data_IF_820603976982
#
_entry.id   IF_820603976982
#
_cell.length_a   1.000
_cell.length_b   1.000
_cell.length_c   1.000
_cell.angle_alpha   90.00
_cell.angle_beta   90.00
_cell.angle_gamma   90.00
#
_symmetry.space_group_name_H-M   'P 1'
#
loop_
_entity.id
_entity.type
_entity.pdbx_description
1 polymer ?
#
# COMPACT_ATOMS: atom_id res chain seq x y z
N UNK A 1 -3.60 11.41 1.92
CA UNK A 1 -2.24 12.44 1.83
C UNK A 1 -2.91 13.17 0.90
N UNK A 2 -2.43 14.36 1.41
CA UNK A 2 -1.60 15.23 0.48
C UNK A 2 -0.66 14.80 0.41
N UNK A 3 0.09 14.61 -1.08
CA UNK A 3 0.82 14.40 -1.70
C UNK A 3 1.55 15.71 -1.91
N UNK A 4 3.09 15.90 -1.15
CA UNK A 4 3.28 17.31 -1.76
C UNK A 4 3.94 17.88 -2.80
N UNK A 5 3.91 18.71 -3.47
CA UNK A 5 3.89 19.32 -4.69
C UNK A 5 4.96 18.81 -5.61
N UNK A 6 5.96 18.61 -4.75
CA UNK A 6 7.42 17.81 -5.23
C UNK A 6 6.99 16.38 -6.03
N UNK A 7 6.54 15.72 -5.08
CA UNK A 7 5.97 14.21 -5.06
C UNK A 7 4.75 13.90 -6.17
N UNK A 8 4.14 14.74 -5.72
CA UNK A 8 2.83 15.30 -7.28
C UNK A 8 3.18 14.93 -8.44
N UNK A 9 4.23 16.13 -8.40
CA UNK A 9 4.96 15.80 -10.01
C UNK A 9 6.36 15.19 -10.44
N UNK A 10 6.93 14.77 -9.35
CA UNK A 10 7.68 13.24 -9.30
C UNK A 10 7.01 12.26 -9.86
N UNK A 11 5.99 11.96 -9.25
CA UNK A 11 4.74 10.76 -9.58
C UNK A 11 4.30 11.14 -10.62
N UNK A 12 4.00 11.75 -11.29
CA UNK A 12 3.28 11.88 -12.30
C UNK A 12 4.59 12.14 -13.39
N UNK A 13 5.39 12.77 -13.08
CA UNK A 13 7.18 12.56 -14.31
C UNK A 13 7.14 11.25 -14.50
N UNK A 14 7.57 9.93 -13.26
CA UNK A 14 8.17 8.93 -13.22
C UNK A 14 6.83 7.65 -13.92
N UNK A 15 5.34 8.00 -14.33
CA UNK A 15 4.38 7.13 -13.91
C UNK A 15 4.68 6.31 -15.70
N UNK A 16 4.61 6.96 -16.81
CA UNK A 16 5.01 6.46 -18.17
C UNK A 16 5.91 5.19 -17.77
N UNK A 17 7.18 5.48 -17.07
CA UNK A 17 7.93 4.70 -16.60
C UNK A 17 7.76 3.65 -16.00
N UNK A 18 6.29 3.10 -15.42
CA UNK A 18 5.69 2.26 -14.44
C UNK A 18 5.15 1.11 -15.25
N UNK A 19 5.21 -0.21 -15.20
CA UNK A 19 4.39 -1.12 -15.96
C UNK A 19 4.12 -2.55 -14.05
N UNK A 20 3.48 -3.66 -14.68
CA UNK A 20 3.12 -3.99 -13.51
C UNK A 20 4.13 -4.78 -12.92
N UNK A 21 5.47 -5.05 -13.16
CA UNK A 21 6.60 -4.98 -12.28
C UNK A 21 7.96 -3.76 -11.41
N UNK A 22 7.10 -2.64 -11.97
CA UNK A 22 7.45 -1.70 -11.82
C UNK A 22 6.33 -0.73 -10.68
N UNK A 23 6.21 -0.55 -9.45
CA UNK A 23 5.04 -0.13 -8.65
C UNK A 23 5.38 0.77 -7.94
N UNK A 24 4.40 1.83 -7.27
CA UNK A 24 4.43 2.93 -6.22
C UNK A 24 3.89 2.07 -5.49
N UNK A 25 4.39 1.90 -4.29
CA UNK A 25 3.31 1.39 -2.83
C UNK A 25 4.18 2.36 -1.44
N UNK A 26 4.29 1.64 -0.50
CA UNK A 26 4.24 2.29 0.94
C UNK A 26 3.02 3.22 1.60
N UNK A 27 3.61 4.10 2.18
CA UNK A 27 2.74 4.90 2.88
C UNK A 27 2.08 6.25 2.11
N UNK A 28 2.81 6.08 0.64
CA UNK A 28 2.33 7.18 -0.04
C UNK A 28 0.89 6.80 -1.27
N UNK A 29 1.03 4.83 -1.43
CA UNK A 29 -0.23 4.78 -1.83
C UNK A 29 -1.00 4.24 -1.20
N UNK A 30 -0.71 3.95 0.10
CA UNK A 30 -1.71 3.48 1.26
C UNK A 30 -2.50 4.81 1.45
N UNK A 31 -1.86 5.91 2.21
CA UNK A 31 -2.66 6.86 2.98
C UNK A 31 -3.38 7.90 1.65
N UNK A 32 -3.51 7.75 0.72
CA UNK A 32 -4.29 8.64 -0.29
C UNK A 32 -5.20 9.42 -0.11
N UNK A 33 -5.82 9.62 1.36
CA UNK A 33 -6.96 10.15 2.27
C UNK A 33 -7.01 10.34 3.26
N UNK A 34 -5.92 10.20 4.29
CA UNK A 34 -5.45 9.81 5.13
C UNK A 34 -4.26 11.00 5.64
N UNK A 35 -4.70 11.56 7.34
CA UNK A 35 -3.90 12.49 7.42
C UNK A 35 -2.64 12.72 7.86
N UNK A 36 -1.60 11.53 7.37
CA UNK A 36 -0.27 11.45 7.78
C UNK A 36 0.39 11.43 6.22
N UNK A 37 1.20 12.43 6.28
CA UNK A 37 1.93 12.47 4.82
C UNK A 37 2.95 11.41 4.99
N UNK A 38 3.13 10.86 3.89
CA UNK A 38 4.66 10.09 3.60
C UNK A 38 6.20 11.23 3.66
N UNK A 39 6.89 10.69 3.65
CA UNK A 39 8.22 10.89 3.78
C UNK A 39 9.32 10.85 2.75
N UNK A 40 8.90 9.78 2.16
CA UNK A 40 9.09 9.49 1.37
C UNK A 40 8.02 8.63 0.11
N UNK A 41 8.70 8.27 -1.70
CA UNK A 41 8.22 7.26 -2.46
C UNK A 41 8.94 6.27 -2.50
N UNK A 42 8.34 5.17 -2.26
CA UNK A 42 8.86 3.76 -2.46
C UNK A 42 8.35 3.34 -3.62
N UNK A 43 9.49 2.66 -5.05
CA UNK A 43 8.68 2.19 -5.97
C UNK A 43 9.72 0.88 -5.96
N UNK A 44 8.83 0.04 -5.95
CA UNK A 44 8.77 -1.78 -6.08
C UNK A 44 9.38 -2.39 -7.57
N UNK A 45 10.19 -3.29 -7.21
CA UNK A 45 10.67 -4.42 -8.66
C UNK A 45 10.39 -5.49 -8.31
N UNK A 46 9.91 -6.15 -9.25
CA UNK A 46 9.31 -7.89 -8.90
C UNK A 46 11.29 -8.75 -8.59
N UNK A 47 12.25 -7.81 -9.75
CA UNK A 47 13.17 -8.58 -9.44
C UNK A 47 14.88 -7.48 -9.50
N UNK A 48 15.98 -7.68 -8.54
CA UNK A 48 17.10 -7.07 -8.55
C UNK A 48 17.34 -5.96 -10.11
N UNK A 49 17.71 -6.56 -10.57
CA UNK A 49 18.58 -6.16 -11.90
C UNK A 49 17.74 -4.27 -12.47
N UNK A 50 15.89 -5.01 -12.27
CA UNK A 50 15.19 -3.95 -12.45
C UNK A 50 15.18 -2.68 -11.64
N UNK A 51 15.78 -3.02 -10.09
CA UNK A 51 15.68 -1.90 -9.05
C UNK A 51 17.01 -0.83 -9.56
N UNK A 52 18.17 -1.47 -10.37
CA UNK A 52 19.38 -0.61 -10.80
C UNK A 52 18.99 -0.18 -12.36
N UNK A 53 18.27 -0.40 -13.26
CA UNK A 53 17.74 0.15 -14.35
C UNK A 53 16.51 1.19 -14.17
N UNK A 54 15.62 0.37 -13.24
CA UNK A 54 14.55 1.64 -13.33
C UNK A 54 15.36 2.98 -12.76
N UNK A 55 15.87 2.94 -11.43
CA UNK A 55 16.70 3.81 -10.63
C UNK A 55 17.29 4.87 -11.29
N UNK A 56 18.15 3.84 -12.35
CA UNK A 56 19.28 5.14 -13.07
C UNK A 56 18.67 5.83 -14.73
N UNK A 57 17.41 5.26 -15.03
CA UNK A 57 16.14 5.98 -16.13
C UNK A 57 15.54 6.57 -15.45
N UNK A 58 15.24 6.85 -14.27
CA UNK A 58 14.53 7.62 -13.60
C UNK A 58 15.04 8.61 -13.27
N UNK A 59 16.13 8.62 -12.74
CA UNK A 59 17.13 9.61 -12.22
C UNK A 59 17.43 10.65 -13.72
N UNK A 60 17.74 9.78 -14.75
CA UNK A 60 18.06 10.76 -15.95
C UNK A 60 16.53 11.70 -16.67
N UNK A 61 15.57 11.08 -16.48
CA UNK A 61 14.28 11.87 -16.34
C UNK A 61 14.22 13.06 -15.04
N UNK A 62 14.59 12.76 -14.18
CA UNK A 62 14.32 13.90 -13.28
C UNK A 62 15.25 15.17 -13.54
N UNK A 63 16.83 14.80 -13.91
CA UNK A 63 17.54 15.48 -14.19
C UNK A 63 17.15 16.27 -15.35
N UNK A 64 16.57 16.04 -16.69
CA UNK A 64 16.19 16.11 -17.88
C UNK A 64 14.70 17.05 -17.55
N UNK A 65 14.14 17.36 -16.65
CA UNK A 65 13.38 17.85 -16.13
C UNK A 65 13.77 19.11 -14.93
N UNK A 66 15.05 19.11 -14.85
CA UNK A 66 15.14 19.79 -13.91
C UNK A 66 15.32 19.98 -12.28
N UNK A 67 15.68 18.57 -12.13
CA UNK A 67 15.77 18.23 -10.47
C UNK A 67 17.11 17.46 -10.18
N UNK A 68 17.21 17.68 -9.14
CA UNK A 68 19.01 17.49 -8.86
C UNK A 68 18.55 16.08 -7.85
N UNK A 69 19.70 15.13 -8.45
CA UNK A 69 19.25 13.75 -7.73
C UNK A 69 20.74 13.50 -6.85
N UNK A 70 20.13 13.32 -5.89
CA UNK A 70 21.76 13.29 -5.18
C UNK A 70 21.70 11.57 -4.72
N UNK A 71 22.37 10.84 -4.92
CA UNK A 71 22.47 9.28 -3.93
C UNK A 71 22.65 9.23 -2.63
N UNK A 72 21.99 8.78 -2.37
CA UNK A 72 22.02 8.53 -0.31
C UNK A 72 23.15 6.74 -0.27
N UNK A 73 21.79 5.96 -1.15
CA UNK A 73 22.25 4.45 -0.71
C UNK A 73 22.16 3.62 -2.45
N UNK A 74 23.21 2.72 -2.63
CA UNK A 74 23.08 2.01 -3.86
C UNK A 74 23.77 0.86 -4.12
N UNK A 75 22.65 -0.15 -3.46
CA UNK A 75 22.61 -1.28 -3.26
C UNK A 75 22.17 -2.19 -4.13
N UNK A 76 22.57 -3.61 -4.12
CA UNK A 76 21.53 -4.01 -5.74
C UNK A 76 20.11 -4.63 -5.71
N UNK A 77 19.62 -4.53 -4.33
CA UNK A 77 18.13 -4.52 -3.64
C UNK A 77 17.65 -3.42 -3.30
N UNK A 78 18.64 -2.33 -3.25
CA UNK A 78 17.81 -1.39 -3.24
C UNK A 78 18.95 0.28 -3.79
N UNK A 79 18.20 1.44 -3.98
CA UNK A 79 18.32 2.24 -4.24
C UNK A 79 17.60 3.37 -3.68
N UNK A 80 18.64 4.25 -3.07
CA UNK A 80 18.20 5.62 -2.41
C UNK A 80 18.73 6.91 -2.90
N UNK A 81 17.48 8.12 -3.04
CA UNK A 81 18.27 9.19 -3.68
C UNK A 81 17.48 10.07 -2.71
N UNK A 82 18.18 11.27 -2.45
CA UNK A 82 17.27 12.85 -2.34
C UNK A 82 17.10 13.56 -3.98
N UNK A 83 15.85 13.96 -3.79
CA UNK A 83 15.50 14.61 -4.87
C UNK A 83 14.87 16.03 -4.57
N UNK A 84 15.88 16.96 -5.48
CA UNK A 84 15.75 18.17 -4.49
C UNK A 84 15.40 19.07 -5.82
N UNK A 85 14.34 20.21 -5.88
CA UNK A 85 14.39 20.83 -6.98
C UNK A 85 13.77 22.49 -5.67
N UNK A 86 14.42 23.36 -6.27
CA UNK A 86 14.48 25.06 -5.44
C UNK A 86 14.79 24.65 -4.15
N UNK A 87 14.11 25.00 -3.34
CA UNK A 87 13.60 24.93 -1.87
C UNK A 87 13.09 23.94 -1.41
N UNK A 88 12.95 22.27 -2.14
CA UNK A 88 11.52 21.11 -2.01
C UNK A 88 12.78 20.07 -2.00
N UNK A 89 12.45 19.11 -1.16
CA UNK A 89 13.31 17.76 -1.37
C UNK A 89 12.33 16.93 -1.17
N UNK A 90 12.29 15.77 -1.69
CA UNK A 90 11.94 14.37 -0.89
C UNK A 90 12.41 13.14 -1.83
N UNK A 91 12.60 12.17 -0.81
CA UNK A 91 13.05 11.05 -0.99
C UNK A 91 12.51 9.89 -1.96
N UNK A 92 13.60 9.39 -2.50
CA UNK A 92 12.56 8.13 -3.58
C UNK A 92 13.78 7.05 -3.08
N UNK A 93 12.79 5.65 -2.89
CA UNK A 93 13.33 4.57 -3.33
C UNK A 93 13.16 3.66 -4.27
N UNK A 94 14.09 3.04 -4.61
CA UNK A 94 14.13 2.01 -5.76
C UNK A 94 14.33 0.45 -4.75
N UNK A 95 13.16 -0.21 -4.63
CA UNK A 95 13.36 -1.72 -4.03
C UNK A 95 13.18 -2.60 -4.41
N UNK A 96 13.79 -4.06 -4.42
CA UNK A 96 13.50 -5.24 -4.86
C UNK A 96 12.42 -5.95 -3.65
N UNK A 97 11.23 -6.49 -4.43
CA UNK A 97 10.88 -7.00 -3.36
C UNK A 97 10.23 -8.31 -3.85
N UNK A 98 9.47 -9.10 -3.31
CA UNK A 98 8.83 -10.50 -3.52
C UNK A 98 7.37 -10.08 -4.66
N UNK A 99 7.70 -11.14 -5.49
CA UNK A 99 6.56 -10.58 -6.60
C UNK A 99 5.18 -11.60 -5.96
N UNK A 100 5.03 -12.28 -4.68
CA UNK A 100 4.19 -12.82 -4.42
C UNK A 100 3.05 -11.88 -3.90
N UNK A 101 2.04 -11.47 -4.26
CA UNK A 101 0.80 -11.04 -4.09
C UNK A 101 -0.21 -11.63 -4.35
N UNK A 102 -1.38 -11.01 -3.32
CA UNK A 102 -2.88 -11.42 -4.03
C UNK A 102 -3.62 -10.68 -5.50
N UNK A 103 -3.43 -9.49 -5.18
CA UNK A 103 -3.50 -8.75 -6.61
C UNK A 103 -2.57 -8.36 -7.60
N UNK A 104 -2.59 -8.10 -8.93
CA UNK A 104 -2.28 -7.63 -9.44
C UNK A 104 -1.77 -6.11 -9.29
N UNK A 105 -0.61 -5.50 -9.37
CA UNK A 105 -0.26 -3.94 -9.67
C UNK A 105 -1.26 -4.00 -10.52
N UNK A 106 -2.10 -2.86 -9.72
CA UNK A 106 -2.93 -1.70 -10.06
C UNK A 106 -2.66 -0.53 -11.19
N UNK A 107 -2.97 -0.20 -12.32
CA UNK A 107 -2.96 0.97 -13.02
C UNK A 107 -3.30 2.18 -12.39
N UNK A 108 -2.81 3.20 -12.14
CA UNK A 108 -3.37 4.47 -11.70
C UNK A 108 -2.55 5.64 -13.00
N UNK A 109 -3.33 6.78 -12.99
CA UNK A 109 -3.05 8.05 -13.82
C UNK A 109 -1.74 8.62 -13.37
N UNK A 110 -1.58 9.02 -11.66
CA UNK A 110 -0.89 9.26 -11.17
C UNK A 110 0.37 9.10 -10.83
N UNK A 111 0.29 7.55 -10.34
CA UNK A 111 1.29 6.59 -10.06
C UNK A 111 1.94 6.01 -10.77
N UNK A 112 1.38 5.96 -12.18
CA UNK A 112 1.42 4.43 -12.93
C UNK A 112 1.38 3.59 -12.92
N UNK A 113 1.66 2.95 -11.91
CA UNK A 113 1.02 1.47 -11.27
C UNK A 113 1.27 1.66 -9.78
N UNK A 114 0.22 0.95 -8.72
CA UNK A 114 0.36 0.83 -7.52
C UNK A 114 -0.08 -0.68 -7.07
N UNK A 115 0.51 -0.91 -5.99
CA UNK A 115 -0.04 -2.18 -5.38
C UNK A 115 -1.51 -2.01 -4.55
N UNK A 116 -2.09 -3.21 -4.65
CA UNK A 116 -3.22 -3.21 -4.75
C UNK A 116 -3.30 -2.69 -3.41
N UNK A 117 -4.37 -2.13 -2.88
CA UNK A 117 -4.87 -1.50 -1.07
C UNK A 117 -4.80 -2.80 -0.43
N UNK A 118 -5.40 -3.67 -0.17
CA UNK A 118 -5.06 -4.69 0.36
C UNK A 118 -3.57 -5.90 0.68
N UNK A 119 -3.20 -5.85 -0.37
CA UNK A 119 -1.90 -5.95 -0.57
C UNK A 119 -0.83 -4.84 0.42
N UNK A 120 -0.87 -3.74 -0.23
CA UNK A 120 -0.55 -2.43 0.29
C UNK A 120 -0.29 -2.58 2.69
N UNK A 121 -1.72 -2.62 2.50
CA UNK A 121 -2.52 -3.04 3.89
C UNK A 121 -1.82 -4.29 5.15
N UNK A 122 -1.48 -6.03 3.47
CA UNK A 122 -0.66 -6.91 4.42
C UNK A 122 0.85 -6.01 4.61
N UNK A 123 1.31 -5.70 3.58
CA UNK A 123 2.83 -5.08 3.58
C UNK A 123 3.19 -4.44 5.44
N UNK A 124 2.20 -3.75 5.48
CA UNK A 124 1.96 -2.65 6.56
C UNK A 124 1.93 -3.89 7.63
N UNK A 125 1.10 -4.60 8.25
CA UNK A 125 1.07 -5.53 9.08
C UNK A 125 2.78 -5.98 9.24
N UNK A 126 3.28 -6.83 8.41
CA UNK A 126 4.49 -7.20 8.33
C UNK A 126 5.65 -6.31 8.78
N UNK A 127 5.22 -4.75 8.12
CA UNK A 127 6.03 -3.58 8.35
C UNK A 127 6.12 -3.41 10.62
N UNK A 128 4.55 -3.22 10.69
CA UNK A 128 4.66 -3.10 12.56
C UNK A 128 5.65 -3.89 12.97
N UNK A 129 5.39 -5.33 12.49
CA UNK A 129 5.84 -6.65 13.38
C UNK A 129 7.39 -6.47 13.01
N UNK A 130 7.47 -5.90 11.84
CA UNK A 130 9.42 -6.30 11.72
C UNK A 130 9.96 -4.97 12.31
N UNK A 131 9.48 -4.17 12.53
CA UNK A 131 10.34 -2.52 12.79
C UNK A 131 8.95 -1.84 14.46
N UNK A 132 10.20 -1.08 14.51
CA UNK A 132 9.57 0.02 15.81
C UNK A 132 9.55 1.31 15.24
N UNK A 133 8.35 1.98 14.79
CA UNK A 133 8.37 3.42 13.86
C UNK A 133 6.59 3.34 14.09
N UNK A 134 6.61 4.72 14.74
CA UNK A 134 5.60 5.03 15.50
C UNK A 134 4.18 5.42 14.20
N UNK A 135 4.75 5.87 12.49
CA UNK A 135 3.81 5.90 11.79
C UNK A 135 3.31 4.96 11.14
N UNK A 136 3.60 3.37 11.91
CA UNK A 136 3.07 2.53 11.33
C UNK A 136 1.93 2.44 12.42
N UNK A 137 1.57 2.37 13.08
CA UNK A 137 0.29 2.19 14.76
C UNK A 137 -0.66 2.99 13.58
N UNK A 138 -0.27 4.46 13.63
CA UNK A 138 -1.20 5.42 12.63
C UNK A 138 -2.12 4.64 11.22
N UNK A 139 -0.85 4.54 10.75
CA UNK A 139 -0.95 3.47 9.49
C UNK A 139 -2.29 2.37 9.53
N UNK A 140 -2.02 1.65 10.49
CA UNK A 140 -2.87 0.32 10.69
C UNK A 140 -3.87 0.86 11.34
N UNK A 141 -4.44 2.11 12.29
CA UNK A 141 -5.71 2.20 12.38
C UNK A 141 -6.21 2.34 11.04
N UNK A 142 -5.49 3.63 10.42
CA UNK A 142 -5.92 3.72 8.86
C UNK A 142 -6.39 2.65 8.28
N UNK A 143 -5.92 1.74 7.94
CA UNK A 143 -6.08 0.52 6.85
C UNK A 143 -7.45 -0.46 7.83
N UNK A 144 -7.37 -0.26 9.15
CA UNK A 144 -8.72 -1.01 9.46
C UNK A 144 -9.85 -0.43 9.59
N UNK A 145 -10.19 1.54 9.30
CA UNK A 145 -11.09 2.20 8.94
C UNK A 145 -11.46 1.86 7.27
N UNK A 146 -10.87 1.70 6.55
CA UNK A 146 -10.93 2.44 5.37
C UNK A 146 -10.30 1.26 4.60
N UNK A 147 -9.85 0.28 4.36
CA UNK A 147 -9.27 -0.86 3.07
C UNK A 147 -9.76 -2.16 3.99
N UNK A 148 -9.61 -2.67 4.83
CA UNK A 148 -9.82 -3.78 5.61
C UNK A 148 -9.58 -4.30 7.07
N UNK A 149 -10.51 -4.79 7.99
CA UNK A 149 -10.57 -4.75 8.94
C UNK A 149 -9.08 -6.16 9.26
N UNK A 150 -8.44 -5.39 11.01
CA UNK A 150 -7.41 -5.91 10.78
C UNK A 150 -7.44 -7.75 11.20
N UNK A 151 -8.00 -8.49 11.24
CA UNK A 151 -8.26 -9.44 11.35
C UNK A 151 -8.17 -10.03 10.22
N UNK A 152 -8.89 -9.91 8.93
CA UNK A 152 -8.83 -10.00 7.94
C UNK A 152 -7.16 -10.20 7.07
N UNK A 153 -6.98 -8.61 7.58
CA UNK A 153 -5.55 -7.87 6.94
C UNK A 153 -3.86 -8.95 7.50
N UNK A 154 -3.93 -9.32 8.99
CA UNK A 154 -3.23 -9.99 10.02
C UNK A 154 -3.38 -11.79 9.32
N UNK A 155 -4.38 -12.26 9.25
CA UNK A 155 -4.96 -13.30 8.33
C UNK A 155 -4.48 -13.60 7.13
N UNK A 156 -4.18 -12.94 6.47
CA UNK A 156 -4.15 -12.65 5.11
C UNK A 156 -2.30 -12.68 5.11
N UNK A 157 -1.64 -11.79 6.12
CA UNK A 157 -0.29 -11.49 6.20
C UNK A 157 0.39 -12.60 6.11
N UNK A 158 -0.21 -13.71 7.03
CA UNK A 158 0.12 -14.73 7.94
C UNK A 158 1.07 -15.55 6.29
N UNK A 159 0.40 -15.80 5.43
CA UNK A 159 0.75 -16.30 4.57
C UNK A 159 2.48 -15.50 3.73
N UNK A 160 2.21 -14.22 4.09
CA UNK A 160 3.69 -14.01 3.18
C UNK A 160 4.59 -14.48 4.19
N UNK A 161 4.90 -14.66 5.95
CA UNK A 161 5.94 -14.91 6.42
C UNK A 161 5.61 -16.42 7.12
N UNK A 162 6.34 -17.21 6.67
CA UNK A 162 6.89 -18.85 7.06
C UNK A 162 7.17 -18.20 8.27
N UNK A 163 6.70 -18.90 9.25
CA UNK A 163 6.92 -19.13 10.72
C UNK A 163 6.33 -18.16 11.72
N UNK A 164 5.59 -17.36 11.28
CA UNK A 164 4.23 -16.58 11.94
C UNK A 164 2.90 -17.53 11.63
N UNK A 165 2.12 -17.01 12.91
CA UNK A 165 0.89 -17.17 13.11
C UNK A 165 0.06 -15.63 13.21
N UNK A 166 -1.11 -15.80 12.97
CA UNK A 166 -2.17 -14.32 12.90
C UNK A 166 -1.85 -14.00 14.19
N UNK A 167 -2.26 -15.13 15.44
CA UNK A 167 -2.14 -14.70 16.85
C UNK A 167 -0.45 -13.84 16.86
N UNK A 168 0.44 -14.75 16.54
CA UNK A 168 1.54 -14.11 16.69
C UNK A 168 2.17 -13.11 16.46
N UNK A 169 1.76 -12.67 15.05
CA UNK A 169 1.43 -11.26 14.36
C UNK A 169 0.98 -10.09 15.39
N UNK A 170 -0.03 -10.51 15.93
CA UNK A 170 -1.18 -9.77 16.64
C UNK A 170 -0.02 -9.26 17.89
N UNK A 171 0.15 -10.34 18.33
CA UNK A 171 0.87 -10.52 19.51
C UNK A 171 2.22 -9.71 19.17
N UNK A 172 3.08 -10.02 18.22
CA UNK A 172 4.10 -8.62 18.34
C UNK A 172 3.79 -7.22 18.06
N UNK A 173 2.66 -7.36 17.29
CA UNK A 173 1.83 -5.24 16.87
C UNK A 173 1.75 -4.77 18.44
N UNK A 174 1.05 -6.00 19.10
CA UNK A 174 1.22 -5.12 20.80
C UNK A 174 2.03 -4.74 21.20
N UNK A 175 2.97 -5.85 20.97
CA UNK A 175 4.57 -5.46 22.08
C UNK A 175 5.59 -4.49 21.68
N UNK A 176 4.79 -3.98 19.94
CA UNK A 176 5.80 -2.86 18.89
C UNK A 176 4.87 -1.29 19.05
N UNK A 177 3.61 -1.27 20.10
CA UNK A 177 2.84 -0.06 20.18
C UNK A 177 3.14 0.69 21.04
N UNK A 178 4.66 0.78 21.77
CA UNK A 178 4.78 1.67 22.87
C UNK A 178 5.97 2.30 22.42
N UNK A 179 5.54 3.94 22.26
CA UNK A 179 6.21 4.75 22.54
C UNK A 179 6.48 6.07 22.61
N UNK A 180 7.37 6.73 23.37
CA UNK A 180 7.67 8.47 23.55
C UNK A 180 7.07 9.25 23.06
N UNK A 181 6.10 10.36 23.82
CA UNK A 181 5.34 11.82 22.99
C UNK A 181 6.10 12.11 22.14
N UNK A 182 7.81 12.44 22.43
CA UNK A 182 8.83 13.01 21.46
C UNK A 182 8.29 12.37 19.95
N UNK A 183 8.31 11.44 19.67
CA UNK A 183 8.18 10.95 18.32
C UNK A 183 6.54 10.94 17.47
N UNK A 184 5.56 10.54 18.45
CA UNK A 184 4.39 11.57 18.19
C UNK A 184 4.36 12.87 17.22
N UNK A 185 5.20 13.64 18.14
CA UNK A 185 5.38 15.01 17.85
C UNK A 185 5.83 15.02 16.52
N UNK A 186 6.88 14.35 15.78
CA UNK A 186 7.74 14.12 15.10
C UNK A 186 7.12 13.67 13.94
N UNK A 187 5.63 13.41 13.81
CA UNK A 187 5.18 12.81 12.92
C UNK A 187 4.39 14.04 11.99
N UNK A 188 4.50 14.07 10.45
CA UNK A 188 3.94 15.17 9.65
C UNK A 188 2.70 14.83 9.42
N UNK A 189 1.84 15.35 9.83
CA UNK A 189 0.59 15.41 9.74
C UNK A 189 -0.40 16.58 9.16
N UNK A 190 -1.21 16.36 8.58
CA UNK A 190 -2.42 17.69 7.94
C UNK A 190 -3.25 18.13 9.00
N UNK A 191 -3.16 17.58 10.29
CA UNK A 191 -4.50 17.51 11.22
C UNK A 191 -3.19 17.14 12.52
N UNK A 192 -3.27 17.79 14.03
CA UNK A 192 -3.10 16.78 14.59
C UNK A 192 -3.42 15.75 15.37
N UNK A 193 -2.84 14.71 15.54
CA UNK A 193 -2.78 13.26 16.08
C UNK A 193 -3.27 13.16 17.50
N UNK A 194 -3.86 12.85 18.29
CA UNK A 194 -3.98 11.99 19.70
C UNK A 194 -3.87 11.65 19.84
N UNK A 195 -1.85 10.87 20.33
CA UNK A 195 -2.13 9.60 20.25
C UNK A 195 -2.74 8.71 21.74
N UNK A 196 -3.31 9.25 22.25
CA UNK A 196 -4.19 8.14 22.96
C UNK A 196 -5.62 8.11 22.38
N UNK A 197 -6.50 8.45 21.57
CA UNK A 197 -7.19 8.04 20.52
C UNK A 197 -6.65 6.76 19.62
N UNK A 198 -6.03 7.31 18.63
CA UNK A 198 -5.24 5.94 18.33
C UNK A 198 -4.60 5.26 18.53
N UNK A 199 -4.28 5.08 19.70
CA UNK A 199 -3.42 3.80 21.21
C UNK A 199 -5.03 3.43 21.41
N UNK A 200 -5.69 3.95 21.41
CA UNK A 200 -7.24 3.05 22.25
C UNK A 200 -8.08 2.65 20.73
N UNK A 201 -8.06 3.50 19.65
CA UNK A 201 -8.61 2.89 18.65
C UNK A 201 -7.80 1.30 17.96
N UNK A 202 -6.40 1.46 18.15
CA UNK A 202 -5.30 0.25 17.75
C UNK A 202 -5.71 -0.88 18.59
N UNK A 203 -5.71 -0.77 20.12
CA UNK A 203 -5.98 -1.53 20.63
C UNK A 203 -7.33 -2.53 20.71
N UNK A 204 -8.55 -1.76 20.36
CA UNK A 204 -9.17 -2.54 20.01
C UNK A 204 -9.35 -2.92 18.87
N UNK A 205 -9.18 -2.20 17.67
CA UNK A 205 -8.93 -3.21 16.49
C UNK A 205 -7.79 -4.32 16.76
N UNK A 206 -7.34 -4.57 17.48
CA UNK A 206 -6.35 -5.72 17.97
C UNK A 206 -7.12 -6.67 18.65
N UNK A 207 -7.79 -6.04 19.48
CA UNK A 207 -9.28 -7.25 20.53
C UNK A 207 -9.84 -7.67 19.26
N UNK A 208 -10.38 -6.81 18.17
CA UNK A 208 -11.23 -7.46 17.62
C UNK A 208 -10.92 -8.25 16.73
N UNK A 209 -9.62 -8.32 15.92
CA UNK A 209 -8.80 -9.03 15.55
C UNK A 209 -8.32 -10.61 15.95
N UNK A 210 -7.90 -10.25 17.23
CA UNK A 210 -7.49 -11.53 18.17
C UNK A 210 -8.74 -12.37 18.53
N UNK A 211 -9.79 -12.42 18.49
CA UNK A 211 -11.32 -12.25 18.82
C UNK A 211 -12.17 -13.22 17.26
N UNK A 212 -11.43 -12.71 16.21
CA UNK A 212 -12.25 -13.32 14.97
C UNK A 212 -10.93 -14.30 14.20
N UNK A 213 -9.47 -14.18 14.91
CA UNK A 213 -8.63 -14.93 14.10
C UNK A 213 -8.94 -16.61 15.27
N UNK A 214 -9.33 -16.14 16.38
CA UNK A 214 -9.41 -17.22 17.29
C UNK A 214 -10.36 -18.42 16.91
N UNK A 215 -11.17 -17.92 16.01
CA UNK A 215 -12.67 -18.59 15.67
C UNK A 215 -12.12 -19.50 14.43
N UNK A 216 -11.32 -18.71 13.66
CA UNK A 216 -10.81 -19.37 11.92
C UNK A 216 -10.36 -20.42 12.06
N UNK A 217 -10.82 -21.09 10.86
CA UNK A 217 -10.23 -22.70 10.66
C UNK A 217 -8.29 -22.59 10.67
N UNK A 218 -7.44 -23.06 10.77
CA UNK A 218 -6.32 -23.33 10.82
C UNK A 218 -6.14 -23.77 9.07
N UNK A 219 -7.13 -24.29 8.30
CA UNK A 219 -6.56 -24.43 7.29
C UNK A 219 -6.77 -23.34 6.11
N UNK A 220 -7.53 -22.50 6.50
CA UNK A 220 -7.57 -21.40 5.61
C UNK A 220 -6.79 -20.15 6.24
N UNK A 221 -5.67 -20.37 6.68
CA UNK A 221 -4.77 -19.73 7.23
C UNK A 221 -3.75 -18.80 5.94
N UNK A 222 -4.19 -17.59 5.21
CA UNK A 222 -3.25 -16.39 4.68
C UNK A 222 -4.31 -16.44 3.44
N UNK A 223 -5.48 -16.93 3.68
CA UNK A 223 -6.24 -16.57 2.52
C UNK A 223 -7.10 -15.08 2.47
N UNK A 224 -7.47 -14.84 1.18
CA UNK A 224 -8.32 -13.50 1.41
C UNK A 224 -9.76 -13.98 0.91
N UNK A 225 -10.93 -13.55 1.36
CA UNK A 225 -12.07 -14.04 1.64
C UNK A 225 -13.08 -13.00 1.08
N UNK A 226 -13.48 -13.23 -0.41
CA UNK A 226 -14.45 -11.98 -0.88
C UNK A 226 -16.21 -12.57 -0.78
N UNK A 227 -16.94 -11.39 -0.79
CA UNK A 227 -18.14 -11.54 -1.37
C UNK A 227 -18.63 -11.08 -2.43
N UNK A 228 -18.76 -11.49 -3.81
CA UNK A 228 -18.78 -10.69 -4.87
C UNK A 228 -17.27 -10.57 -5.52
N UNK A 229 -17.03 -9.45 -5.78
CA UNK A 229 -15.77 -8.70 -6.13
C UNK A 229 -14.89 -8.10 -5.23
N UNK A 230 -15.76 -7.91 -3.59
CA UNK A 230 -15.36 -7.09 -2.40
C UNK A 230 -14.30 -8.12 -1.95
N UNK A 231 -13.23 -7.63 -1.04
CA UNK A 231 -12.85 -8.77 -0.07
C UNK A 231 -12.82 -7.99 1.03
N UNK A 232 -13.54 -9.13 2.01
CA UNK A 232 -13.86 -8.66 2.98
C UNK A 232 -13.25 -9.52 4.65
N UNK A 233 -13.69 -9.03 5.77
CA UNK A 233 -13.68 -10.07 6.42
C UNK A 233 -14.81 -10.52 6.81
N UNK A 234 -14.38 -12.36 6.75
CA UNK A 234 -15.52 -13.02 6.41
C UNK A 234 -16.33 -13.33 8.10
N UNK A 235 -17.95 -14.00 8.34
CA UNK A 235 -17.71 -14.67 9.36
C UNK A 235 -17.45 -15.99 9.47
N UNK A 236 -16.82 -15.86 11.12
CA UNK A 236 -16.32 -17.64 10.59
C UNK A 236 -17.00 -18.58 10.99
N UNK A 237 -18.28 -18.38 11.44
CA UNK A 237 -19.22 -19.50 11.21
C UNK A 237 -20.18 -19.79 9.71
N UNK A 238 -19.65 -18.59 8.82
CA UNK A 238 -20.66 -18.95 7.38
C UNK A 238 -19.50 -18.54 6.52
N UNK A 239 -18.30 -19.43 6.35
CA UNK A 239 -17.09 -19.28 5.33
C UNK A 239 -17.73 -19.76 3.87
N UNK A 240 -18.40 -20.87 4.08
CA UNK A 240 -19.39 -21.33 2.73
C UNK A 240 -19.76 -20.09 1.46
N UNK A 241 -20.08 -18.89 2.74
CA UNK A 241 -20.65 -17.86 1.63
C UNK A 241 -20.13 -17.03 1.14
N UNK A 242 -18.96 -17.53 1.41
CA UNK A 242 -17.45 -16.27 0.63
C UNK A 242 -16.36 -17.49 -0.33
N UNK A 243 -16.16 -16.48 -1.74
CA UNK A 243 -14.62 -17.47 -2.38
C UNK A 243 -13.16 -16.75 -1.75
N UNK A 244 -12.56 -17.81 -1.58
CA UNK A 244 -11.78 -17.87 -0.74
C UNK A 244 -10.65 -17.33 -2.19
N UNK A 245 -9.19 -17.01 -1.95
CA UNK A 245 -8.25 -16.08 -2.28
C UNK A 245 -7.23 -16.12 -2.02
N UNK A 246 -5.89 -16.83 -3.06
CA UNK A 246 -4.92 -16.96 -2.20
C UNK A 246 -3.94 -15.93 -2.74
N UNK A 247 -2.93 -15.82 -2.21
CA UNK A 247 -1.80 -15.21 -2.87
C UNK A 247 -1.20 -16.08 -3.91
N UNK A 248 -0.04 -15.51 -4.80
CA UNK A 248 0.93 -16.05 -5.64
C UNK A 248 1.62 -15.21 -6.67
N UNK A 249 2.32 -15.76 -7.44
CA UNK A 249 3.59 -14.58 -8.03
C UNK A 249 2.46 -13.92 -8.95
N UNK A 250 3.03 -12.64 -8.84
CA UNK A 250 2.67 -11.22 -9.18
C UNK A 250 1.03 -11.24 -9.22
N UNK A 251 -0.15 -11.77 -8.42
CA UNK A 251 -1.07 -11.88 -7.40
C UNK A 251 -2.02 -12.62 -8.98
N UNK A 252 -3.59 -12.69 -8.30
CA UNK A 252 -4.12 -12.01 -9.58
C UNK A 252 -5.66 -12.19 -9.70
N UNK A 253 -6.59 -11.87 -10.61
CA UNK A 253 -7.84 -11.51 -9.97
C UNK A 253 -8.61 -12.49 -9.88
N UNK A 254 -9.62 -13.00 -8.99
CA UNK A 254 -10.34 -14.32 -8.77
C UNK A 254 -11.11 -14.27 -10.44
N UNK A 255 -11.35 -15.70 -10.96
CA UNK A 255 -11.89 -16.33 -11.91
C UNK A 255 -12.99 -16.57 -11.31
N UNK A 256 -14.25 -15.72 -11.20
CA UNK A 256 -15.17 -16.18 -11.41
C UNK A 256 -16.17 -15.20 -12.45
N UNK A 257 -17.57 -15.61 -13.04
CA UNK A 257 -18.01 -15.74 -14.40
C UNK A 257 -18.60 -13.95 -13.41
N UNK A 258 -19.02 -14.41 -12.28
CA UNK A 258 -19.71 -12.80 -12.21
C UNK A 258 -18.84 -11.59 -11.56
N UNK A 259 -17.54 -12.50 -11.09
CA UNK A 259 -16.34 -11.66 -10.48
C UNK A 259 -15.44 -10.74 -11.73
N UNK A 260 -15.60 -11.48 -13.28
CA UNK A 260 -15.38 -11.16 -14.42
C UNK A 260 -16.06 -10.10 -14.53
N UNK A 261 -17.53 -10.35 -14.78
CA UNK A 261 -18.12 -9.13 -15.07
C UNK A 261 -18.59 -8.06 -14.57
N UNK A 262 -18.37 -8.15 -13.26
CA UNK A 262 -18.41 -6.78 -11.90
C UNK A 262 -16.95 -6.09 -12.22
N UNK A 263 -15.77 -6.62 -12.21
CA UNK A 263 -14.55 -6.24 -12.65
C UNK A 263 -14.64 -5.35 -14.44
N UNK A 264 -15.00 -6.05 -15.29
CA UNK A 264 -15.21 -5.82 -16.29
C UNK A 264 -16.56 -4.56 -16.61
N UNK A 265 -17.77 -4.34 -15.98
CA UNK A 265 -18.41 -3.17 -15.48
C UNK A 265 -17.82 -2.00 -15.17
N UNK A 266 -16.72 -2.60 -14.01
CA UNK A 266 -15.96 -1.36 -13.54
C UNK A 266 -15.01 -1.03 -14.32
N UNK A 267 -13.72 -1.31 -14.95
CA UNK A 267 -13.43 -1.04 -15.96
C UNK A 267 -14.08 -0.19 -16.77
N UNK A 268 -15.05 -0.49 -17.08
CA UNK A 268 -15.70 0.01 -18.80
C UNK A 268 -16.72 1.11 -17.67
N UNK A 269 -16.97 1.48 -16.55
CA UNK A 269 -17.30 2.84 -15.68
C UNK A 269 -16.26 3.80 -15.31
N UNK A 270 -14.71 2.94 -14.94
CA UNK A 270 -13.61 3.89 -14.62
C UNK A 270 -13.36 4.49 -16.36
N UNK A 271 -13.45 3.74 -17.31
CA UNK A 271 -12.67 4.41 -18.58
C UNK A 271 -13.93 5.68 -19.35
N UNK A 272 -15.21 5.31 -18.90
CA UNK A 272 -16.50 6.01 -19.49
C UNK A 272 -16.29 7.38 -18.74
N UNK A 273 -15.89 7.17 -17.51
CA UNK A 273 -15.60 8.34 -16.08
C UNK A 273 -14.63 9.34 -16.83
N UNK A 274 -13.44 8.41 -17.12
CA UNK A 274 -12.50 9.03 -17.67
C UNK A 274 -12.22 10.15 -19.12
N UNK A 275 -13.47 9.34 -20.07
CA UNK A 275 -13.30 10.13 -21.46
C UNK A 275 -14.75 10.91 -21.03
N UNK A 276 -15.23 11.02 -20.03
CA UNK A 276 -16.36 12.14 -19.45
C UNK A 276 -15.19 13.88 -18.91
N UNK A 277 -14.31 13.36 -17.96
CA UNK A 277 -13.41 14.35 -17.88
C UNK A 277 -12.54 14.87 -18.55
N UNK A 278 -11.97 14.11 -19.53
CA UNK A 278 -11.45 14.71 -20.68
C UNK A 278 -11.94 15.53 -22.00
N UNK A 279 -13.30 15.07 -22.50
CA UNK A 279 -14.50 15.81 -23.12
C UNK A 279 -14.61 17.40 -22.40
N UNK A 280 -14.69 17.17 -20.83
CA UNK A 280 -14.94 19.01 -20.19
C UNK A 280 -13.48 19.14 -20.10
N UNK A 281 -12.48 18.99 -20.79
CA UNK A 281 -11.13 19.56 -20.26
C UNK A 281 -10.24 20.33 -21.58
N UNK A 282 -11.71 19.64 -22.92
CA UNK A 282 -11.25 20.79 -23.96
C UNK A 282 -12.41 22.04 -24.43
N UNK A 283 -11.11 23.26 -24.32
CA UNK A 283 -12.02 24.52 -24.96
C UNK A 283 -12.57 24.51 -25.72
N UNK A 284 -13.53 24.78 -25.83
CA UNK A 284 -14.90 25.27 -27.10
C UNK A 284 -13.88 26.10 -27.74
N UNK A 285 -13.35 25.46 -28.65
CA UNK A 285 -12.63 26.72 -30.24
C UNK A 285 -13.96 26.89 -30.85
N UNK A 286 -14.05 28.30 -30.56
CA UNK A 286 -14.60 29.36 -31.41
C UNK A 286 -14.07 30.41 -31.41
#
# INVERSE_FOLDING_TARGET
MPLTKIQTEILRLLAAQRDPESYVAGATALNQDAPRYSGDIDIFHDREERVVQAALTDAKILDAAGYRVAWLRQLPVIYTAEVTRHQTATRLEWVADSDFRFFPAVQDEMFGYLLHPVDLATNKVMAAVGRREVRDLVDLVTIHNTILPLGAVVWAAAEKSPGFTPEGLIAEIRRNAHYPASEWHALHTSQPLDPTVILARLRTALDEADAFVSRMPTDAVGLLFLRGSEVVQPDPGRLSDYHTHAGQRRGQWPSNAEITAAMFERAVSEKATQQKLARRRQPTRE
#
